data_IF_696290165462
#
_entry.id   IF_696290165462
#
_cell.length_a   1.000
_cell.length_b   1.000
_cell.length_c   1.000
_cell.angle_alpha   90.00
_cell.angle_beta   90.00
_cell.angle_gamma   90.00
#
_symmetry.space_group_name_H-M   'P 1'
#
loop_
_entity.id
_entity.type
_entity.pdbx_description
1 polymer ?
#
# COMPACT_ATOMS: atom_id res chain seq x y z
N UNK A 1 12.44 2.94 -17.18
CA UNK A 1 12.73 2.99 -15.95
C UNK A 1 13.71 1.41 -15.78
N UNK A 2 14.29 1.19 -16.37
CA UNK A 2 15.76 0.21 -16.65
C UNK A 2 16.66 0.73 -15.59
N UNK A 3 17.05 0.16 -14.77
CA UNK A 3 17.90 0.20 -13.98
C UNK A 3 17.03 0.87 -12.16
N UNK A 4 16.19 1.32 -12.59
CA UNK A 4 15.54 1.71 -11.15
C UNK A 4 14.88 0.65 -9.98
N UNK A 5 15.24 0.39 -9.09
CA UNK A 5 14.42 -0.36 -8.34
C UNK A 5 13.06 -0.06 -7.61
N UNK A 6 12.00 -0.96 -7.56
CA UNK A 6 11.03 -0.87 -7.10
C UNK A 6 10.49 -1.75 -6.01
N UNK A 7 10.10 -1.30 -4.94
CA UNK A 7 9.40 -2.26 -3.62
C UNK A 7 8.13 -2.40 -3.73
N UNK A 8 7.58 -3.69 -3.51
CA UNK A 8 6.09 -3.64 -3.97
C UNK A 8 5.62 -4.62 -2.98
N UNK A 9 4.37 -4.05 -1.90
CA UNK A 9 3.76 -4.90 -1.31
C UNK A 9 2.89 -5.83 -1.39
N UNK A 10 2.43 -7.05 -1.10
CA UNK A 10 1.40 -7.45 -1.36
C UNK A 10 1.72 -8.01 -2.87
N UNK A 11 2.83 -8.11 -3.13
CA UNK A 11 3.31 -8.12 -4.99
C UNK A 11 2.39 -9.34 -5.41
N UNK A 12 1.82 -10.51 -4.20
CA UNK A 12 2.00 -11.83 -4.84
C UNK A 12 0.27 -11.80 -5.36
N UNK A 13 -0.47 -11.30 -5.51
CA UNK A 13 -2.03 -11.48 -6.24
C UNK A 13 -2.53 -10.11 -6.93
N UNK A 14 -3.59 -9.95 -7.49
CA UNK A 14 -4.23 -8.78 -7.80
C UNK A 14 -3.42 -7.64 -8.53
N UNK A 15 -3.97 -6.65 -8.18
CA UNK A 15 -3.08 -4.94 -8.37
C UNK A 15 -1.44 -5.05 -8.40
N UNK A 16 -1.28 -5.41 -7.08
CA UNK A 16 0.52 -5.37 -6.85
C UNK A 16 1.21 -6.39 -7.78
N UNK A 17 0.67 -7.65 -8.08
CA UNK A 17 1.26 -8.86 -9.20
C UNK A 17 0.99 -8.35 -10.03
N UNK A 18 0.31 -6.94 -10.90
CA UNK A 18 0.11 -7.08 -12.28
C UNK A 18 0.97 -5.85 -12.33
N UNK A 19 0.88 -4.84 -11.74
CA UNK A 19 1.89 -3.75 -11.02
C UNK A 19 3.46 -4.61 -11.57
N UNK A 20 3.70 -5.69 -10.00
CA UNK A 20 5.22 -6.10 -10.11
C UNK A 20 5.10 -6.11 -12.02
N UNK A 21 4.70 -6.95 -12.70
CA UNK A 21 4.71 -7.70 -13.90
C UNK A 21 5.19 -6.94 -15.35
N UNK A 22 4.29 -5.74 -14.82
CA UNK A 22 4.26 -4.28 -15.90
C UNK A 22 5.49 -3.20 -15.52
N UNK A 23 5.89 -2.95 -14.25
CA UNK A 23 7.33 -2.75 -14.33
C UNK A 23 8.20 -3.63 -13.95
N UNK A 24 8.50 -4.65 -13.87
CA UNK A 24 9.58 -5.75 -14.90
C UNK A 24 9.86 -5.40 -16.60
N UNK A 25 8.22 -5.33 -17.33
CA UNK A 25 8.56 -5.51 -18.33
C UNK A 25 9.40 -4.32 -18.98
N UNK A 26 9.07 -2.73 -18.20
CA UNK A 26 9.93 -2.16 -18.30
C UNK A 26 11.36 -1.74 -18.01
N UNK A 27 11.78 -2.77 -17.40
CA UNK A 27 13.34 -2.90 -17.07
C UNK A 27 13.34 -2.81 -15.79
N UNK A 28 12.31 -2.41 -14.31
CA UNK A 28 12.98 -1.80 -13.39
C UNK A 28 13.06 -2.91 -12.64
N UNK A 29 14.01 -3.58 -11.48
CA UNK A 29 14.48 -4.23 -10.46
C UNK A 29 13.48 -4.22 -9.32
N UNK A 30 12.85 -5.37 -8.94
CA UNK A 30 11.85 -5.83 -8.20
C UNK A 30 12.25 -5.96 -6.67
N UNK A 31 11.62 -5.77 -5.91
CA UNK A 31 11.62 -5.99 -3.94
C UNK A 31 10.35 -6.29 -4.02
N UNK A 32 9.86 -7.93 -4.00
CA UNK A 32 8.75 -7.88 -3.81
C UNK A 32 8.56 -8.59 -2.26
N UNK A 33 7.31 -8.24 -1.81
CA UNK A 33 6.93 -8.75 -0.12
C UNK A 33 6.16 -9.39 -0.19
N UNK A 34 5.44 -10.14 0.50
CA UNK A 34 4.14 -10.97 0.51
C UNK A 34 4.36 -12.08 1.83
N UNK A 35 3.62 -12.68 2.00
CA UNK A 35 3.37 -13.62 3.06
C UNK A 35 3.70 -15.27 2.70
N UNK A 36 3.57 -15.16 1.79
CA UNK A 36 3.35 -16.95 1.05
C UNK A 36 4.67 -17.16 0.34
N UNK A 37 5.53 -18.05 0.69
CA UNK A 37 6.76 -18.29 0.17
C UNK A 37 6.30 -18.97 -1.24
N UNK A 38 5.19 -19.98 -1.55
CA UNK A 38 4.73 -20.56 -2.75
C UNK A 38 4.27 -19.96 -3.66
N UNK A 39 3.44 -18.46 -3.22
CA UNK A 39 2.77 -17.82 -4.19
C UNK A 39 3.78 -16.66 -4.66
N UNK A 40 4.51 -16.58 -3.97
CA UNK A 40 6.59 -15.58 -4.18
C UNK A 40 6.83 -16.22 -5.36
N UNK A 41 7.11 -17.55 -5.35
CA UNK A 41 8.10 -18.43 -6.14
C UNK A 41 7.46 -18.05 -7.41
N UNK A 42 5.62 -18.41 -7.66
CA UNK A 42 5.17 -18.67 -8.59
C UNK A 42 5.06 -17.52 -9.59
N UNK A 43 5.07 -16.22 -9.03
CA UNK A 43 5.00 -14.87 -9.36
C UNK A 43 6.44 -14.51 -9.60
N UNK A 44 7.33 -14.78 -9.58
CA UNK A 44 8.93 -14.37 -9.37
C UNK A 44 9.12 -15.23 -10.36
N UNK A 45 8.70 -16.35 -10.77
CA UNK A 45 9.13 -17.15 -12.35
C UNK A 45 7.87 -16.95 -13.32
N UNK A 46 6.55 -15.91 -12.86
CA UNK A 46 5.73 -15.71 -14.17
C UNK A 46 6.39 -14.41 -14.66
N UNK A 47 7.00 -13.27 -13.66
CA UNK A 47 7.78 -12.47 -14.50
C UNK A 47 9.10 -12.24 -14.70
N UNK A 48 9.91 -13.38 -14.36
CA UNK A 48 11.12 -14.20 -15.15
C UNK A 48 10.63 -14.32 -16.54
N UNK A 49 9.59 -14.70 -16.92
CA UNK A 49 8.89 -15.05 -18.36
C UNK A 49 8.64 -13.81 -19.37
N UNK A 50 8.69 -12.63 -19.20
CA UNK A 50 8.49 -11.32 -19.37
C UNK A 50 9.42 -10.35 -19.32
N UNK A 51 10.28 -10.18 -17.97
CA UNK A 51 10.94 -9.45 -17.92
C UNK A 51 12.37 -9.82 -18.24
N UNK A 52 13.02 -8.41 -18.95
CA UNK A 52 14.46 -8.82 -19.21
C UNK A 52 14.99 -9.40 -18.70
N UNK A 53 16.24 -10.26 -19.20
CA UNK A 53 17.33 -10.75 -19.02
C UNK A 53 17.84 -10.39 -17.26
N UNK A 54 18.17 -9.19 -17.59
CA UNK A 54 18.67 -8.21 -16.53
C UNK A 54 18.34 -7.93 -15.48
N UNK A 55 16.46 -7.69 -15.20
CA UNK A 55 15.60 -7.26 -14.13
C UNK A 55 16.30 -8.42 -13.04
N UNK A 56 16.94 -7.88 -12.19
CA UNK A 56 16.98 -8.38 -10.66
C UNK A 56 15.50 -8.54 -9.50
N UNK A 57 15.26 -9.80 -9.40
CA UNK A 57 13.50 -9.77 -8.69
C UNK A 57 14.05 -10.93 -7.65
N UNK A 58 13.70 -10.12 -6.33
CA UNK A 58 13.38 -10.62 -4.96
C UNK A 58 12.61 -10.81 -4.04
N UNK A 59 12.27 -11.89 -3.72
CA UNK A 59 10.82 -12.14 -3.15
C UNK A 59 11.57 -12.15 -1.77
N UNK A 60 10.97 -11.27 -0.40
CA UNK A 60 11.13 -11.36 0.60
C UNK A 60 9.73 -11.66 1.67
N UNK A 61 9.95 -12.48 2.08
CA UNK A 61 8.95 -13.10 3.29
C UNK A 61 8.32 -12.06 4.77
N UNK A 62 7.49 -11.89 4.73
CA UNK A 62 6.75 -11.10 6.09
C UNK A 62 5.33 -11.04 5.64
N UNK A 63 4.79 -11.44 6.94
CA UNK A 63 3.27 -11.41 7.47
C UNK A 63 3.02 -9.51 7.89
N UNK A 64 2.62 -8.29 7.01
CA UNK A 64 2.63 -7.10 7.21
C UNK A 64 1.42 -6.61 7.71
N UNK A 65 0.79 -7.72 8.75
CA UNK A 65 0.16 -7.41 9.93
C UNK A 65 0.72 -7.10 11.21
N UNK A 66 2.29 -7.49 11.28
CA UNK A 66 2.84 -7.25 12.21
C UNK A 66 3.94 -6.53 12.39
N UNK A 67 4.26 -5.62 13.01
CA UNK A 67 4.87 -4.50 13.22
C UNK A 67 6.41 -4.91 12.95
N UNK A 68 6.74 -5.55 13.83
CA UNK A 68 7.77 -6.24 13.72
C UNK A 68 8.16 -7.05 12.60
N UNK A 69 7.59 -7.71 12.22
CA UNK A 69 8.25 -8.36 10.51
C UNK A 69 8.34 -7.18 9.65
N UNK A 70 7.58 -5.63 9.56
CA UNK A 70 7.58 -4.92 9.10
C UNK A 70 8.69 -4.46 9.14
N UNK A 71 9.13 -3.87 10.67
CA UNK A 71 10.18 -3.87 10.65
C UNK A 71 11.50 -4.59 10.26
N UNK A 72 11.54 -6.00 11.08
CA UNK A 72 12.56 -6.93 9.89
C UNK A 72 12.73 -6.54 8.75
N UNK A 73 11.60 -7.02 8.04
CA UNK A 73 11.75 -6.52 6.09
C UNK A 73 12.40 -5.56 6.14
N UNK A 74 12.01 -4.61 6.16
CA UNK A 74 12.39 -2.96 5.84
C UNK A 74 14.26 -3.18 6.43
N UNK A 75 14.40 -3.34 7.50
CA UNK A 75 15.94 -3.35 7.50
C UNK A 75 16.52 -4.37 7.11
N UNK A 76 16.07 -5.43 6.67
CA UNK A 76 16.68 -6.67 5.19
C UNK A 76 16.93 -6.11 4.30
N UNK A 77 15.81 -4.86 3.34
CA UNK A 77 15.66 -3.84 2.45
C UNK A 77 17.57 -3.00 2.72
N UNK A 78 16.61 -2.59 3.91
CA UNK A 78 17.69 -1.17 4.06
C UNK A 78 19.73 -1.89 4.20
N UNK A 79 19.67 -3.41 4.64
CA UNK A 79 21.11 -3.32 4.50
C UNK A 79 21.59 -4.30 3.04
N UNK A 80 20.51 -4.44 2.52
CA UNK A 80 20.84 -5.05 0.83
C UNK A 80 20.80 -4.39 -0.10
N UNK A 81 19.99 -3.04 -0.08
CA UNK A 81 20.02 -2.04 -1.12
C UNK A 81 20.61 -0.61 -0.85
N UNK A 82 20.95 -0.38 -1.73
CA UNK A 82 21.86 1.41 -1.19
C UNK A 82 20.89 2.68 -1.74
N UNK A 83 19.66 2.03 -2.60
CA UNK A 83 18.48 3.02 -2.53
C UNK A 83 16.79 2.54 -2.91
N UNK A 84 15.99 2.73 -2.89
CA UNK A 84 14.97 2.55 -3.75
C UNK A 84 14.13 3.72 -4.47
N UNK A 85 13.89 3.78 -5.57
CA UNK A 85 13.47 4.63 -6.40
C UNK A 85 11.98 4.49 -6.58
N UNK A 86 11.03 3.37 -6.27
CA UNK A 86 10.01 3.67 -5.73
C UNK A 86 9.30 2.86 -4.92
N UNK A 87 8.57 3.52 -3.82
CA UNK A 87 8.31 2.48 -2.62
C UNK A 87 6.83 2.09 -2.95
N UNK A 88 6.04 0.94 -3.84
CA UNK A 88 4.38 1.24 -3.49
C UNK A 88 4.22 0.11 -2.40
N UNK A 89 3.46 0.95 -1.73
CA UNK A 89 2.40 0.28 -0.42
C UNK A 89 1.57 -0.01 -1.10
N UNK A 90 1.23 -1.16 -1.49
CA UNK A 90 0.11 -1.70 -2.33
C UNK A 90 -0.81 -3.04 -1.30
N UNK A 91 -0.15 -3.62 -0.58
CA UNK A 91 -0.97 -4.69 0.39
C UNK A 91 -2.09 -4.22 1.20
N UNK A 92 -3.08 -4.91 1.15
CA UNK A 92 -4.71 -4.44 1.70
C UNK A 92 -5.77 -6.01 1.81
N UNK A 93 -5.98 -5.83 2.90
CA UNK A 93 -7.39 -6.82 3.41
C UNK A 93 -8.55 -6.04 3.87
N UNK A 94 -9.20 -6.72 3.91
CA UNK A 94 -10.75 -6.57 4.57
C UNK A 94 -11.20 -7.65 5.58
N UNK A 95 -11.54 -7.55 6.73
CA UNK A 95 -11.69 -8.59 7.97
C UNK A 95 -13.15 -8.29 8.50
N UNK A 96 -14.01 -9.30 8.20
CA UNK A 96 -15.79 -8.86 8.47
C UNK A 96 -15.80 -9.23 10.21
N UNK A 97 -14.49 -10.10 10.67
CA UNK A 97 -14.62 -10.30 12.09
C UNK A 97 -13.60 -9.27 12.87
N UNK A 98 -14.01 -8.71 14.06
CA UNK A 98 -12.88 -8.07 15.00
C UNK A 98 -11.62 -9.08 15.24
N UNK A 99 -10.30 -8.69 14.93
CA UNK A 99 -9.85 -9.68 15.81
C UNK A 99 -8.03 -8.84 15.65
N UNK A 100 -7.43 -8.69 16.64
CA UNK A 100 -5.97 -8.24 16.95
C UNK A 100 -5.15 -8.90 16.56
N UNK A 101 -3.77 -7.90 16.26
CA UNK A 101 -2.34 -9.18 16.09
C UNK A 101 -1.71 -9.06 17.72
N UNK A 102 -1.13 -10.00 17.95
CA UNK A 102 -0.01 -10.51 19.00
C UNK A 102 0.41 -8.80 19.25
N UNK A 103 0.37 -8.17 18.78
CA UNK A 103 0.74 -7.07 19.08
C UNK A 103 -0.37 -5.66 19.41
N UNK A 104 -1.94 -5.74 19.41
CA UNK A 104 -2.53 -5.71 19.82
C UNK A 104 -3.32 -4.61 19.04
N UNK A 105 -2.92 -4.71 18.16
CA UNK A 105 -3.33 -3.91 16.39
C UNK A 105 -4.64 -4.36 16.15
N UNK A 106 -6.02 -3.82 15.46
CA UNK A 106 -6.87 -4.55 14.80
C UNK A 106 -6.04 -4.95 13.53
N UNK A 107 -6.35 -5.89 12.89
CA UNK A 107 -5.79 -6.44 11.85
C UNK A 107 -5.95 -5.84 10.58
N UNK A 108 -7.02 -5.38 10.22
CA UNK A 108 -7.62 -4.16 8.96
C UNK A 108 -6.23 -3.10 9.18
N UNK A 109 -6.89 -2.25 10.45
CA UNK A 109 -5.66 -0.81 10.65
C UNK A 109 -4.32 -1.62 10.47
N UNK A 110 -3.44 -2.55 11.36
CA UNK A 110 -2.30 -2.99 11.49
C UNK A 110 -1.77 -3.00 9.92
N UNK A 111 -2.14 -3.55 8.65
CA UNK A 111 -2.31 -4.10 7.58
C UNK A 111 -2.48 -2.75 6.96
N UNK A 112 -3.68 -2.31 6.38
CA UNK A 112 -3.71 -1.38 5.63
C UNK A 112 -3.39 -0.24 5.70
N UNK A 113 -2.93 -0.18 7.37
CA UNK A 113 -2.09 1.19 7.47
C UNK A 113 -1.08 1.69 8.34
N UNK A 114 -0.82 0.71 9.25
CA UNK A 114 0.38 1.10 10.53
C UNK A 114 1.42 0.45 9.72
N UNK A 115 1.36 -0.53 8.39
CA UNK A 115 2.27 -1.46 8.22
C UNK A 115 2.95 -0.42 6.91
N UNK A 116 1.91 -0.02 6.67
CA UNK A 116 2.17 1.31 5.29
C UNK A 116 3.03 2.77 6.13
N UNK A 117 2.99 2.83 6.74
CA UNK A 117 3.45 3.77 7.93
C UNK A 117 5.21 3.37 8.62
N UNK A 118 4.65 2.29 8.94
CA UNK A 118 6.01 1.73 9.21
C UNK A 118 7.52 1.80 8.52
N UNK A 119 6.53 0.92 7.35
CA UNK A 119 7.34 0.50 5.72
C UNK A 119 8.11 2.01 5.57
N UNK A 120 6.74 2.99 5.17
CA UNK A 120 7.72 4.16 4.57
C UNK A 120 8.27 4.56 5.78
N UNK A 121 8.67 5.01 6.98
CA UNK A 121 9.15 5.80 7.96
C UNK A 121 11.01 5.13 7.61
N UNK A 122 10.96 3.51 7.80
CA UNK A 122 12.19 2.96 7.60
C UNK A 122 13.23 2.68 6.57
N UNK A 123 11.89 3.14 5.13
CA UNK A 123 12.64 3.01 4.00
C UNK A 123 12.54 4.10 3.65
N UNK A 124 12.34 5.70 4.06
CA UNK A 124 12.33 7.02 3.25
C UNK A 124 13.93 7.38 3.73
N UNK A 125 14.67 6.85 3.82
CA UNK A 125 16.30 7.44 3.86
C UNK A 125 16.86 6.24 2.63
N UNK A 126 16.16 5.55 2.50
CA UNK A 126 16.44 5.09 0.95
C UNK A 126 16.13 5.13 -0.22
N UNK A 127 14.66 5.81 0.05
CA UNK A 127 14.07 6.56 -0.58
C UNK A 127 14.80 8.06 -1.35
N UNK A 128 15.32 8.73 -0.04
CA UNK A 128 16.11 9.53 0.12
C UNK A 128 17.42 9.58 -1.37
N UNK A 129 18.03 8.66 -0.76
CA UNK A 129 19.11 8.35 -2.33
C UNK A 129 19.33 8.22 -3.47
N UNK A 130 17.66 7.92 -3.57
CA UNK A 130 17.54 8.15 -5.10
C UNK A 130 17.08 9.53 -6.02
N UNK A 131 17.30 9.03 -7.42
CA UNK A 131 16.68 10.92 -8.01
C UNK A 131 15.73 10.20 -8.48
N UNK A 132 14.61 9.88 -8.41
CA UNK A 132 13.61 9.18 -9.16
C UNK A 132 12.13 9.30 -7.77
N UNK A 133 12.94 8.81 -6.55
CA UNK A 133 12.23 9.59 -5.40
C UNK A 133 10.58 9.41 -5.19
N UNK A 134 10.01 8.21 -5.84
CA UNK A 134 8.45 8.21 -5.67
C UNK A 134 7.68 7.30 -4.41
N UNK A 135 6.94 7.85 -3.61
CA UNK A 135 5.82 6.89 -2.49
C UNK A 135 4.55 7.00 -3.21
N UNK A 136 4.44 5.70 -3.07
CA UNK A 136 2.42 5.50 -3.80
C UNK A 136 2.01 4.73 -2.78
N UNK A 137 1.24 5.17 -2.39
CA UNK A 137 0.38 4.52 -1.57
C UNK A 137 -1.38 4.18 -1.81
N UNK A 138 -2.05 2.65 -1.99
CA UNK A 138 -2.76 2.16 -2.53
C UNK A 138 -4.28 2.30 -1.00
N UNK A 139 -4.73 3.30 -1.68
CA UNK A 139 -6.19 3.34 -1.10
C UNK A 139 -7.73 2.79 -1.25
N UNK A 140 -8.75 3.43 -1.43
CA UNK A 140 -10.03 3.52 -1.83
C UNK A 140 -10.70 4.32 -2.28
N UNK A 141 -11.97 4.44 -3.11
CA UNK A 141 -12.95 5.44 -2.92
C UNK A 141 -14.26 4.93 -1.47
N UNK A 142 -13.60 3.80 -1.09
CA UNK A 142 -14.24 3.73 0.23
C UNK A 142 -13.79 4.52 1.45
N UNK A 143 -13.10 5.60 1.12
CA UNK A 143 -12.27 6.44 2.04
C UNK A 143 -13.42 7.71 1.89
N UNK A 144 -14.47 7.82 1.28
CA UNK A 144 -15.48 8.78 1.29
C UNK A 144 -16.28 8.28 1.91
N UNK A 145 -17.01 9.22 2.37
CA UNK A 145 -18.76 9.07 3.37
C UNK A 145 -18.26 8.12 5.16
N UNK A 146 -17.25 8.69 5.60
CA UNK A 146 -16.40 8.06 6.45
C UNK A 146 -15.82 9.16 7.53
N UNK A 147 -16.23 8.99 8.80
CA UNK A 147 -15.68 9.79 9.75
C UNK A 147 -14.52 9.19 9.93
N UNK A 148 -12.96 9.74 10.45
CA UNK A 148 -12.08 8.92 11.33
C UNK A 148 -11.91 8.96 13.09
N UNK A 149 -12.66 7.89 13.77
CA UNK A 149 -12.57 7.57 14.96
C UNK A 149 -11.44 7.96 15.63
N UNK A 150 -10.68 8.61 16.13
CA UNK A 150 -9.34 8.58 16.83
C UNK A 150 -9.30 7.39 18.36
N UNK A 151 -10.98 7.57 18.59
CA UNK A 151 -10.92 6.89 20.42
C UNK A 151 -11.23 5.41 19.69
N UNK A 152 -11.28 5.21 18.46
CA UNK A 152 -11.98 3.94 18.36
C UNK A 152 -11.24 2.96 17.38
N UNK A 153 -9.82 3.52 16.94
CA UNK A 153 -9.11 2.78 16.03
C UNK A 153 -8.86 1.43 15.83
N UNK A 154 -9.20 0.94 16.75
CA UNK A 154 -8.81 -0.56 17.41
C UNK A 154 -10.23 -1.20 17.16
N UNK A 155 -11.48 -0.37 16.89
CA UNK A 155 -12.87 -1.00 16.90
C UNK A 155 -13.59 -2.14 18.13
N UNK A 156 -12.67 -0.90 19.63
CA UNK A 156 -12.58 -1.74 20.51
C UNK A 156 -14.19 -1.00 21.30
N UNK A 157 -14.94 0.04 20.59
CA UNK A 157 -16.24 0.41 21.63
C UNK A 157 -17.09 0.04 20.21
N UNK A 158 -16.99 -0.36 19.53
CA UNK A 158 -18.15 -0.48 18.34
C UNK A 158 -17.24 -1.01 16.95
N UNK A 159 -17.52 -2.13 16.45
CA UNK A 159 -17.17 -2.91 15.28
C UNK A 159 -18.02 -3.24 14.32
N UNK A 160 -17.28 -2.69 13.17
CA UNK A 160 -17.93 -2.86 11.77
C UNK A 160 -17.03 -3.33 11.41
N UNK A 161 -16.42 -4.60 10.64
CA UNK A 161 -15.48 -4.58 9.54
C UNK A 161 -15.04 -3.66 8.61
N UNK A 162 -16.30 -3.43 7.99
CA UNK A 162 -16.53 -2.51 6.87
C UNK A 162 -16.45 -0.85 7.13
N UNK A 163 -16.86 -0.31 8.32
CA UNK A 163 -16.19 0.81 8.21
C UNK A 163 -14.65 0.70 8.82
N UNK A 164 -14.24 0.15 9.59
CA UNK A 164 -12.71 -0.46 9.98
C UNK A 164 -11.94 -0.62 8.68
N UNK A 165 -12.32 -0.76 7.41
CA UNK A 165 -11.63 -0.56 6.16
C UNK A 165 -11.99 0.74 5.64
N UNK A 166 -13.06 0.99 5.93
CA UNK A 166 -13.25 2.84 5.24
C UNK A 166 -12.28 3.64 5.82
N UNK A 167 -12.39 3.63 7.16
CA UNK A 167 -11.06 4.10 8.14
C UNK A 167 -9.84 4.01 7.60
N UNK A 168 -9.53 2.74 7.76
CA UNK A 168 -8.09 2.36 6.97
C UNK A 168 -7.16 3.07 5.42
N UNK A 169 -8.42 2.83 4.76
CA UNK A 169 -8.63 3.93 3.52
C UNK A 169 -8.60 5.14 3.09
N UNK A 170 -8.91 6.07 4.50
CA UNK A 170 -9.07 7.47 5.08
C UNK A 170 -7.96 7.67 5.35
N UNK A 171 -7.26 6.61 6.07
CA UNK A 171 -5.99 7.03 6.72
C UNK A 171 -4.84 6.95 5.99
N UNK A 172 -4.97 6.23 5.08
CA UNK A 172 -4.62 6.35 3.57
C UNK A 172 -3.79 7.56 2.96
N UNK A 173 -5.35 8.19 3.21
CA UNK A 173 -5.16 9.38 2.25
C UNK A 173 -4.60 10.61 3.14
N UNK A 174 -5.03 10.40 4.70
CA UNK A 174 -4.54 11.30 5.30
C UNK A 174 -3.12 11.09 5.76
N UNK A 175 -2.67 9.99 5.71
CA UNK A 175 -1.28 9.50 5.82
C UNK A 175 -0.23 10.54 4.42
N UNK A 176 -0.94 10.26 3.33
CA UNK A 176 -0.33 11.03 2.34
C UNK A 176 0.39 12.43 2.12
N UNK A 177 -0.99 12.80 2.52
CA UNK A 177 -1.19 14.32 2.38
C UNK A 177 -0.31 14.71 3.46
N UNK A 178 -0.03 13.87 4.76
CA UNK A 178 0.66 14.70 5.84
C UNK A 178 2.43 13.98 5.98
N UNK A 179 2.16 13.24 5.34
CA UNK A 179 3.89 12.59 4.20
C UNK A 179 4.38 13.43 3.27
N UNK A 180 3.67 13.93 2.65
CA UNK A 180 4.13 15.22 1.27
C UNK A 180 4.22 16.32 2.31
N UNK A 181 3.46 16.85 3.19
CA UNK A 181 4.07 18.18 3.83
C UNK A 181 5.14 18.18 4.73
N UNK A 182 5.67 16.56 5.19
CA UNK A 182 6.80 16.59 5.72
C UNK A 182 8.23 16.20 5.22
N UNK A 183 7.66 16.12 3.73
CA UNK A 183 8.82 15.77 2.78
C UNK A 183 9.54 16.73 1.96
N UNK A 184 8.63 18.28 2.41
CA UNK A 184 8.85 19.04 1.35
C UNK A 184 10.56 19.39 1.32
N UNK A 185 10.58 19.93 0.26
CA UNK A 185 12.03 20.51 -0.48
C UNK A 185 13.23 19.13 -0.53
N UNK A 186 12.51 17.57 -0.05
CA UNK A 186 13.53 16.62 -0.41
C UNK A 186 13.10 16.21 -1.56
N UNK A 187 12.71 16.81 -2.76
CA UNK A 187 12.39 15.68 -4.04
C UNK A 187 11.40 14.70 -3.97
N UNK A 188 11.55 14.34 -3.02
CA UNK A 188 9.72 13.24 -3.08
C UNK A 188 8.99 13.15 -3.16
N UNK A 189 8.34 12.55 -4.31
CA UNK A 189 7.03 12.55 -4.05
C UNK A 189 6.23 11.80 -3.27
N UNK A 190 5.44 12.02 -2.66
CA UNK A 190 4.17 10.93 -2.07
C UNK A 190 2.62 11.22 -2.82
N UNK A 191 2.20 9.94 -3.11
CA UNK A 191 0.69 10.58 -3.86
C UNK A 191 0.09 9.23 -3.19
N UNK A 192 -1.40 9.37 -3.47
CA UNK A 192 -2.08 7.77 -2.87
C UNK A 192 -3.09 7.80 -3.85
N UNK A 193 -4.24 6.68 -4.06
CA UNK A 193 -4.51 6.25 -5.34
C UNK A 193 -5.77 5.32 -4.86
N UNK A 194 -7.07 5.27 -6.00
CA UNK A 194 -7.57 4.35 -5.69
C UNK A 194 -7.93 3.60 -6.87
N UNK A 195 -7.77 1.96 -7.04
CA UNK A 195 -7.62 1.45 -8.11
C UNK A 195 -8.70 1.13 -8.91
N UNK A 196 -10.03 1.46 -8.25
CA UNK A 196 -11.29 1.07 -9.20
C UNK A 196 -11.79 0.05 -8.30
N UNK A 197 -12.75 0.03 -8.63
CA UNK A 197 -13.66 -1.79 -8.09
C UNK A 197 -13.10 -2.98 -9.29
N UNK A 198 -11.85 -3.24 -8.23
CA UNK A 198 -11.37 -4.30 -8.95
C UNK A 198 -11.61 -5.90 -8.20
N UNK A 199 -11.77 -6.85 -9.53
CA UNK A 199 -11.65 -7.98 -9.10
C UNK A 199 -10.50 -8.88 -8.57
N UNK A 200 -10.40 -8.74 -7.25
CA UNK A 200 -8.96 -9.90 -6.96
C UNK A 200 -9.87 -10.43 -5.74
N UNK A 201 -8.72 -10.92 -5.25
CA UNK A 201 -8.86 -12.58 -3.95
C UNK A 201 -9.75 -11.31 -2.68
N UNK A 202 -9.71 -10.06 -2.54
CA UNK A 202 -10.55 -9.12 -1.68
C UNK A 202 -11.73 -9.63 -1.37
N UNK A 203 -11.52 -9.48 -0.08
CA UNK A 203 -12.58 -10.58 1.10
C UNK A 203 -12.16 -11.81 1.44
N UNK A 204 -11.71 -12.82 0.29
CA UNK A 204 -11.63 -14.49 0.64
C UNK A 204 -11.11 -14.85 1.72
N UNK A 205 -10.84 -13.88 2.92
CA UNK A 205 -9.96 -13.80 4.22
C UNK A 205 -11.42 -14.33 5.44
N UNK A 206 -12.44 -13.76 4.32
CA UNK A 206 -13.90 -13.88 5.51
C UNK A 206 -14.84 -15.29 5.43
N UNK A 207 -15.11 -15.69 6.65
CA UNK A 207 -16.21 -17.15 5.92
C UNK A 207 -16.86 -17.01 4.71
N UNK A 208 -17.68 -18.30 4.96
CA UNK A 208 -17.98 -18.49 3.72
C UNK A 208 -19.15 -18.06 2.81
N UNK A 209 -20.16 -17.41 4.04
CA UNK A 209 -21.19 -16.68 3.48
C UNK A 209 -21.00 -15.42 2.56
N UNK A 210 -19.98 -14.74 3.44
CA UNK A 210 -19.74 -13.34 3.32
C UNK A 210 -18.53 -13.54 1.80
N UNK A 211 -17.51 -14.26 1.73
CA UNK A 211 -16.85 -14.86 0.64
C UNK A 211 -17.80 -14.50 -0.64
N UNK A 212 -18.58 -15.67 -0.22
CA UNK A 212 -19.87 -15.51 -2.24
C UNK A 212 -20.46 -14.14 -1.86
N UNK A 213 -20.88 -13.74 -1.08
CA UNK A 213 -21.38 -12.08 -1.44
C UNK A 213 -20.93 -11.20 -1.99
N UNK A 214 -19.37 -11.09 -1.29
CA UNK A 214 -18.61 -10.19 -2.15
C UNK A 214 -18.26 -10.49 -3.27
N UNK A 215 -17.50 -11.75 -3.60
CA UNK A 215 -17.78 -12.68 -5.02
C UNK A 215 -18.86 -12.45 -5.80
N UNK A 216 -20.18 -11.95 -5.56
CA UNK A 216 -21.15 -12.46 -6.58
C UNK A 216 -21.35 -10.54 -6.85
N UNK A 217 -21.12 -9.65 -5.59
CA UNK A 217 -21.00 -8.50 -6.32
C UNK A 217 -20.06 -7.69 -6.85
N UNK A 218 -18.68 -8.21 -6.41
CA UNK A 218 -17.60 -8.16 -7.50
C UNK A 218 -17.73 -8.72 -9.07
N UNK A 219 -18.28 -9.65 -9.36
CA UNK A 219 -18.83 -10.58 -10.68
C UNK A 219 -19.61 -9.52 -11.80
N UNK A 220 -20.12 -8.28 -10.94
CA UNK A 220 -21.33 -7.70 -11.60
C UNK A 220 -20.62 -6.20 -11.85
N UNK A 221 -20.07 -5.95 -11.16
CA UNK A 221 -19.21 -4.09 -11.09
C UNK A 221 -17.68 -4.22 -11.10
N UNK A 222 -16.86 -5.04 -10.91
CA UNK A 222 -15.18 -5.25 -10.95
C UNK A 222 -14.56 -5.30 -12.13
N UNK A 223 -13.93 -4.02 -12.60
CA UNK A 223 -12.91 -3.76 -13.47
C UNK A 223 -12.01 -5.19 -13.33
N UNK A 224 -11.09 -5.50 -14.88
CA UNK A 224 -10.33 -6.52 -14.50
C UNK A 224 -8.81 -5.80 -13.68
N UNK A 225 -7.64 -6.98 -13.48
CA UNK A 225 -6.55 -5.89 -12.66
C UNK A 225 -5.89 -5.87 -12.83
N UNK A 226 -5.80 -6.04 -14.52
CA UNK A 226 -4.90 -5.09 -15.77
C UNK A 226 -5.23 -3.41 -15.29
N UNK A 227 -6.61 -3.37 -15.61
CA UNK A 227 -6.89 -1.60 -15.78
C UNK A 227 -7.24 -1.09 -14.18
N UNK A 228 -6.98 -2.46 -13.05
CA UNK A 228 -6.73 -1.66 -11.84
C UNK A 228 -5.24 -1.33 -11.36
N UNK A 229 -4.69 -1.92 -11.92
CA UNK A 229 -3.20 -1.46 -12.19
C UNK A 229 -2.50 -0.85 -12.36
N UNK A 230 -3.18 0.53 -13.34
CA UNK A 230 -2.96 1.36 -14.08
C UNK A 230 -2.33 2.85 -13.71
N UNK A 231 -3.29 3.15 -12.67
CA UNK A 231 -3.18 4.12 -11.90
C UNK A 231 -2.01 3.92 -10.90
N UNK A 232 -1.38 2.59 -10.14
CA UNK A 232 -0.06 2.21 -9.18
C UNK A 232 0.83 2.16 -10.24
N UNK A 233 0.78 1.89 -11.75
CA UNK A 233 1.98 1.99 -12.52
C UNK A 233 1.91 3.30 -13.30
N UNK A 234 1.19 3.74 -13.61
CA UNK A 234 1.22 5.34 -13.72
C UNK A 234 1.79 6.36 -12.38
N UNK A 235 1.14 6.33 -11.17
CA UNK A 235 2.57 6.63 -10.30
C UNK A 235 3.99 6.35 -10.04
N UNK A 236 3.70 5.08 -10.42
CA UNK A 236 5.22 4.49 -10.24
C UNK A 236 6.35 5.17 -11.57
N UNK A 237 5.93 5.34 -12.46
CA UNK A 237 6.67 5.19 -13.69
C UNK A 237 6.17 6.71 -15.02
N UNK A 238 5.21 7.35 -14.60
CA UNK A 238 4.92 7.94 -15.96
C UNK A 238 5.75 9.52 -15.38
N UNK A 239 6.08 10.15 -16.24
CA UNK A 239 6.79 11.49 -16.03
C UNK A 239 5.75 13.04 -15.81
N UNK A 240 4.57 12.41 -16.27
CA UNK A 240 3.50 12.94 -16.15
C UNK A 240 2.94 13.58 -14.62
N UNK A 241 3.28 12.63 -13.56
CA UNK A 241 3.77 12.66 -12.26
C UNK A 241 5.05 13.00 -11.88
N UNK A 242 5.99 13.31 -12.07
CA UNK A 242 7.02 13.64 -11.21
C UNK A 242 7.74 14.58 -10.31
N UNK A 243 6.51 15.72 -10.65
CA UNK A 243 6.94 16.75 -9.32
C UNK A 243 5.12 16.58 -8.68
N UNK A 244 4.69 15.97 -8.81
CA UNK A 244 3.13 15.65 -8.18
C UNK A 244 3.35 15.08 -6.88
N UNK A 245 2.96 16.00 -5.95
CA UNK A 245 2.97 14.78 -4.55
C UNK A 245 1.58 15.98 -3.79
N UNK A 246 0.99 15.22 -2.87
CA UNK A 246 0.49 15.23 -1.91
C UNK A 246 -1.12 15.03 -2.69
N UNK A 247 -1.47 14.89 -3.99
CA UNK A 247 -2.36 13.97 -3.85
C UNK A 247 -2.90 12.62 -4.18
N UNK A 248 -4.67 12.61 -4.13
CA UNK A 248 -5.19 11.80 -4.78
C UNK A 248 -5.18 11.52 -6.00
N UNK A 249 -5.30 10.14 -6.39
CA UNK A 249 -5.83 9.91 -7.73
C UNK A 249 -6.80 8.35 -8.11
N UNK A 250 -7.41 8.71 -9.37
CA UNK A 250 -8.31 7.97 -9.93
C UNK A 250 -8.67 7.96 -11.20
N UNK A 251 -8.10 6.59 -11.72
CA UNK A 251 -8.48 6.53 -13.59
C UNK A 251 -6.79 7.52 -14.51
N UNK A 252 -5.80 7.00 -13.44
CA UNK A 252 -4.64 8.07 -13.89
C UNK A 252 -4.44 9.61 -13.57
N UNK A 253 -5.60 10.22 -12.99
CA UNK A 253 -6.01 11.29 -12.66
C UNK A 253 -5.89 11.60 -11.25
N UNK A 254 -5.61 13.20 -11.47
CA UNK A 254 -5.31 13.72 -10.19
C UNK A 254 -7.02 14.11 -9.79
N UNK A 255 -7.85 13.49 -8.77
CA UNK A 255 -9.02 13.81 -8.13
C UNK A 255 -9.38 14.46 -6.87
N UNK A 256 -9.92 14.94 -6.39
CA UNK A 256 -10.03 15.32 -4.92
C UNK A 256 -10.47 14.55 -4.05
N UNK A 257 -9.53 14.05 -2.85
CA UNK A 257 -9.98 13.06 -1.47
C UNK A 257 -10.83 13.44 -0.79
N UNK A 258 -11.55 13.34 0.04
CA UNK A 258 -12.88 13.47 0.91
C UNK A 258 -12.48 14.62 1.86
N UNK A 259 -13.61 15.41 2.31
CA UNK A 259 -13.28 16.45 2.26
C UNK A 259 -12.60 16.40 4.01
N UNK A 260 -12.79 15.04 4.79
CA UNK A 260 -11.99 14.45 5.93
C UNK A 260 -10.54 14.43 5.64
N UNK A 261 -10.15 13.58 4.49
CA UNK A 261 -8.68 13.65 4.47
C UNK A 261 -8.32 15.02 4.37
N UNK A 262 -8.88 15.79 3.88
CA UNK A 262 -8.11 17.50 3.82
C UNK A 262 -8.37 18.10 5.09
N UNK A 263 -8.33 17.49 6.41
CA UNK A 263 -8.32 18.03 7.55
C UNK A 263 -6.70 18.20 8.32
N UNK A 264 -5.98 18.74 7.88
CA UNK A 264 -4.62 18.96 8.55
C UNK A 264 -4.61 18.82 9.53
N UNK A 265 -4.90 19.02 10.89
CA UNK A 265 -5.35 19.04 11.99
C UNK A 265 -5.45 17.44 12.32
N UNK A 266 -6.66 16.90 11.89
CA UNK A 266 -6.46 15.49 11.65
C UNK A 266 -5.71 14.30 10.91
N UNK A 267 -4.88 14.93 9.94
CA UNK A 267 -3.61 14.12 9.63
C UNK A 267 -2.84 14.32 10.30
N UNK A 268 -2.38 15.53 11.39
CA UNK A 268 -1.24 15.66 12.31
C UNK A 268 -1.34 14.83 13.23
N UNK A 269 -2.67 14.69 13.90
CA UNK A 269 -3.31 13.90 14.66
C UNK A 269 -2.88 12.34 14.13
N UNK A 270 -3.80 11.88 13.57
CA UNK A 270 -3.19 10.22 12.78
C UNK A 270 -1.43 10.08 12.45
N UNK A 271 -1.17 11.08 11.86
CA UNK A 271 0.20 10.44 12.17
C UNK A 271 1.21 10.53 13.43
N UNK A 272 1.02 11.53 14.41
CA UNK A 272 1.37 11.45 16.10
C UNK A 272 0.73 10.36 16.56
N UNK A 273 0.04 10.10 16.61
CA UNK A 273 -1.04 8.44 17.11
C UNK A 273 -0.36 6.62 16.29
N UNK A 274 -0.29 7.28 15.21
CA UNK A 274 0.85 6.43 14.42
C UNK A 274 2.26 6.03 14.40
N UNK A 275 3.21 7.41 14.69
CA UNK A 275 4.18 7.13 15.38
C UNK A 275 4.27 6.30 16.47
N UNK A 276 3.40 6.64 17.50
CA UNK A 276 3.90 6.20 19.14
C UNK A 276 3.19 4.98 18.99
N UNK A 277 2.36 4.47 17.46
CA UNK A 277 1.75 2.92 18.16
C UNK A 277 3.31 2.08 17.24
N UNK A 278 3.68 2.78 16.12
CA UNK A 278 5.09 1.91 15.86
C UNK A 278 6.40 2.68 16.65
N UNK A 279 6.44 3.31 17.48
CA UNK A 279 7.88 3.55 17.97
C UNK A 279 8.55 2.46 18.63
N UNK A 280 8.24 1.17 19.01
CA UNK A 280 8.62 0.43 19.33
C UNK A 280 9.64 -0.41 18.77
N UNK A 281 9.15 -0.56 17.57
CA UNK A 281 9.93 -1.09 16.00
C UNK A 281 10.46 -0.31 15.12
N UNK A 282 10.57 0.72 15.35
CA UNK A 282 11.69 1.66 14.42
C UNK A 282 13.34 1.67 14.71
#
# INVERSE_FOLDING_TARGET
MRGLTCLITGATDGIGKEAAIELAKKGCNLILIGRSKKKGKKVVEQIRKVADSHVDIDYLIADLMLMKEVSRVADEVSKKYPRIDVLLNNVGAYFTSREVTEEGFERTFALNHLGYFLMTKKLLPLVEKSNYKRIVNVSSSAHYGIDFEFDNMNGEKKYSGFDIYKRSKLANVMFTYELAKRIEGTGITANCLHPGFVSTNFGKNNNFFWRNAIRLAMMLTAINVKDGAKTSIHLACSDDVKDITGRFFANSQVKKGSSKARNEKHNQQLWDLSEEFVKPYL
#
